data_IF_810268214633
#
_entry.id   IF_810268214633
#
_cell.length_a   1.000
_cell.length_b   1.000
_cell.length_c   1.000
_cell.angle_alpha   90.00
_cell.angle_beta   90.00
_cell.angle_gamma   90.00
#
_symmetry.space_group_name_H-M   'P 1'
#
loop_
_entity.id
_entity.type
_entity.pdbx_description
1 polymer ?
#
# COMPACT_ATOMS: atom_id res chain seq x y z
N UNK A 1 -1.57 -28.48 18.13
CA UNK A 1 -1.48 -26.84 17.16
C UNK A 1 -1.91 -26.08 17.66
N UNK A 2 -1.01 -24.68 17.97
CA UNK A 2 -1.49 -23.52 18.77
C UNK A 2 -2.98 -23.63 18.00
N UNK A 3 -4.13 -23.42 18.46
CA UNK A 3 -5.29 -22.86 18.03
C UNK A 3 -5.01 -20.89 17.18
N UNK A 4 -4.97 -21.19 16.32
CA UNK A 4 -4.51 -19.86 15.07
C UNK A 4 -5.24 -18.59 15.76
N UNK A 5 -6.81 -18.89 15.85
CA UNK A 5 -7.47 -17.85 16.64
C UNK A 5 -6.76 -17.06 17.88
N UNK A 6 -6.26 -18.12 18.56
CA UNK A 6 -5.57 -17.67 20.23
C UNK A 6 -4.66 -16.56 19.68
N UNK A 7 -4.01 -17.29 18.62
CA UNK A 7 -2.46 -15.95 17.87
C UNK A 7 -3.28 -15.18 17.58
N UNK A 8 -4.45 -14.84 16.86
CA UNK A 8 -4.89 -13.82 16.29
C UNK A 8 -5.27 -12.52 17.50
N UNK A 9 -6.30 -13.17 18.79
CA UNK A 9 -6.21 -12.49 19.97
C UNK A 9 -5.28 -12.12 20.91
N UNK A 10 -4.45 -12.90 20.84
CA UNK A 10 -3.20 -12.32 21.01
C UNK A 10 -2.43 -10.83 21.01
N UNK A 11 -2.45 -10.95 19.33
CA UNK A 11 -1.96 -10.03 18.61
C UNK A 11 -2.80 -8.48 18.54
N UNK A 12 -4.36 -9.07 18.73
CA UNK A 12 -5.36 -7.48 19.17
C UNK A 12 -5.03 -7.14 20.33
N UNK A 13 -4.89 -8.06 21.37
CA UNK A 13 -4.20 -7.71 22.73
C UNK A 13 -2.82 -6.82 22.87
N UNK A 14 -2.54 -7.56 22.39
CA UNK A 14 -0.86 -6.29 22.07
C UNK A 14 -0.82 -5.53 21.16
N UNK A 15 -1.51 -4.45 20.58
CA UNK A 15 -1.75 -3.91 19.80
C UNK A 15 -3.04 -2.70 20.46
N UNK A 16 -3.22 -3.22 21.42
CA UNK A 16 -4.41 -1.88 22.19
C UNK A 16 -3.25 -1.91 23.19
N UNK A 17 -2.14 -2.12 23.64
CA UNK A 17 -1.22 -1.75 24.60
C UNK A 17 -0.34 -0.50 24.15
N UNK A 18 -0.61 0.34 25.49
CA UNK A 18 1.09 2.06 25.29
C UNK A 18 2.12 1.38 24.99
N UNK A 19 2.41 0.37 26.04
CA UNK A 19 3.86 -0.14 25.96
C UNK A 19 3.53 -1.66 25.38
N UNK A 20 4.27 -2.39 24.13
CA UNK A 20 3.64 -3.61 24.08
C UNK A 20 4.55 -4.61 25.17
N UNK A 21 3.75 -5.58 25.65
CA UNK A 21 4.75 -6.76 26.60
C UNK A 21 4.42 -7.81 26.08
N UNK A 22 5.10 -8.55 25.54
CA UNK A 22 4.87 -9.89 24.71
C UNK A 22 5.01 -11.09 25.60
N UNK A 23 5.76 -10.75 26.26
CA UNK A 23 5.56 -12.00 27.81
C UNK A 23 4.56 -11.91 28.29
N UNK A 24 3.48 -11.15 28.60
CA UNK A 24 2.34 -10.89 29.58
C UNK A 24 1.15 -11.34 28.70
N UNK A 25 1.14 -11.00 27.41
CA UNK A 25 0.10 -11.37 26.78
C UNK A 25 0.46 -13.05 26.20
N UNK A 26 2.01 -13.39 26.18
CA UNK A 26 1.57 -14.95 25.59
C UNK A 26 1.70 -15.94 27.21
N UNK A 27 1.79 -15.32 28.38
CA UNK A 27 1.12 -15.97 29.35
C UNK A 27 -0.49 -15.88 29.63
N UNK A 28 -0.91 -14.76 28.89
CA UNK A 28 -2.23 -14.43 29.23
C UNK A 28 -3.22 -15.73 27.95
N UNK A 29 -2.43 -15.84 27.20
CA UNK A 29 -3.18 -16.52 25.69
C UNK A 29 -2.68 -17.97 25.65
N UNK A 30 -1.97 -18.08 26.57
CA UNK A 30 -1.22 -19.41 26.78
C UNK A 30 -0.24 -19.81 25.43
N UNK A 31 0.16 -19.26 24.65
CA UNK A 31 1.00 -19.20 23.70
C UNK A 31 2.68 -18.79 24.05
N UNK A 32 3.46 -19.74 23.15
CA UNK A 32 4.67 -19.38 23.17
C UNK A 32 5.21 -17.94 22.72
N UNK A 33 5.81 -16.84 23.47
CA UNK A 33 6.19 -15.84 23.34
C UNK A 33 6.96 -15.41 22.41
N UNK A 34 7.74 -16.56 21.69
CA UNK A 34 8.76 -16.53 20.12
C UNK A 34 7.39 -16.72 19.18
N UNK A 35 6.94 -17.56 19.27
CA UNK A 35 5.90 -17.43 18.07
C UNK A 35 5.23 -15.96 17.72
N UNK A 36 4.40 -15.84 19.11
CA UNK A 36 3.50 -14.34 19.19
C UNK A 36 4.85 -13.17 18.77
N UNK A 37 5.87 -13.28 19.12
CA UNK A 37 6.78 -12.52 18.35
C UNK A 37 7.25 -12.04 17.29
N UNK A 38 7.10 -13.53 16.31
CA UNK A 38 7.37 -14.01 15.21
C UNK A 38 6.27 -13.47 14.37
N UNK A 39 4.96 -14.11 14.83
CA UNK A 39 3.73 -13.33 14.07
C UNK A 39 3.56 -12.03 13.78
N UNK A 40 4.02 -11.29 15.17
CA UNK A 40 3.59 -9.92 15.51
C UNK A 40 4.49 -9.11 14.32
N UNK A 41 5.80 -9.64 14.28
CA UNK A 41 6.84 -8.78 13.63
C UNK A 41 6.54 -9.50 11.86
N UNK A 42 6.38 -10.61 11.62
CA UNK A 42 5.92 -10.57 10.21
C UNK A 42 4.59 -9.82 10.03
N UNK A 43 3.29 -9.72 10.41
CA UNK A 43 2.34 -9.08 10.20
C UNK A 43 2.75 -7.49 10.25
N UNK A 44 3.43 -7.04 10.91
CA UNK A 44 4.12 -5.73 11.13
C UNK A 44 5.14 -5.73 9.63
N UNK A 45 5.89 -5.63 9.02
CA UNK A 45 6.09 -6.14 8.04
C UNK A 45 5.67 -6.26 6.91
N UNK A 46 4.52 -6.84 6.97
CA UNK A 46 3.23 -7.07 5.74
C UNK A 46 2.99 -5.28 5.99
N UNK A 47 2.03 -5.42 7.32
CA UNK A 47 1.46 -3.82 7.23
C UNK A 47 2.55 -2.44 6.58
N UNK A 48 3.85 -2.84 6.97
CA UNK A 48 4.37 -1.74 5.94
C UNK A 48 4.68 -1.93 5.22
N UNK A 49 4.70 -2.80 4.58
CA UNK A 49 4.51 -3.67 2.75
C UNK A 49 3.50 -2.94 2.54
N UNK A 50 2.26 -2.77 2.86
CA UNK A 50 0.94 -2.46 2.83
C UNK A 50 1.10 -1.23 2.71
N UNK A 51 1.60 -0.42 3.73
CA UNK A 51 1.88 1.18 3.24
C UNK A 51 2.45 1.77 2.89
N UNK A 52 3.53 0.87 1.74
CA UNK A 52 4.45 1.37 0.99
C UNK A 52 3.50 1.22 -0.21
N UNK A 53 2.98 0.12 -0.40
CA UNK A 53 1.86 0.19 -1.49
C UNK A 53 1.05 1.00 -1.77
N UNK A 54 0.46 1.68 -0.86
CA UNK A 54 -0.14 3.27 -0.56
C UNK A 54 0.12 3.86 -1.20
N UNK A 55 1.68 3.69 -0.84
CA UNK A 55 2.50 5.38 -1.18
C UNK A 55 3.24 5.37 -2.26
N UNK A 56 2.91 4.33 -3.12
CA UNK A 56 3.24 4.57 -5.15
C UNK A 56 2.74 5.43 -5.40
N UNK A 57 3.37 6.43 -5.92
CA UNK A 57 2.92 7.38 -7.01
C UNK A 57 2.63 6.59 -8.34
N UNK A 58 3.26 5.80 -9.13
CA UNK A 58 3.00 4.84 -10.26
C UNK A 58 2.52 3.78 -10.09
N UNK A 59 1.35 3.43 -11.00
CA UNK A 59 0.84 1.72 -10.97
C UNK A 59 2.04 0.34 -11.45
N UNK A 60 1.70 -0.53 -10.31
CA UNK A 60 2.67 -1.40 -10.77
C UNK A 60 2.93 -1.52 -12.40
N UNK A 61 2.22 -1.69 -13.43
CA UNK A 61 1.61 -1.00 -14.34
C UNK A 61 2.54 -0.11 -15.57
N UNK A 62 2.70 1.37 -14.69
CA UNK A 62 3.04 2.01 -15.11
C UNK A 62 4.87 1.94 -14.77
N UNK A 63 4.96 1.39 -14.05
CA UNK A 63 6.33 0.60 -13.41
C UNK A 63 7.20 0.51 -14.37
N UNK A 64 6.48 -0.80 -14.41
CA UNK A 64 7.21 -1.82 -15.73
C UNK A 64 7.17 -1.31 -17.28
N UNK A 65 6.32 -0.43 -17.71
CA UNK A 65 6.29 0.32 -18.97
C UNK A 65 7.09 1.15 -19.13
N UNK A 66 7.85 1.88 -17.55
CA UNK A 66 9.10 2.37 -17.45
C UNK A 66 10.10 1.75 -17.97
N UNK A 67 10.52 0.93 -16.73
CA UNK A 67 11.19 0.24 -16.99
C UNK A 67 11.40 -0.40 -18.64
N UNK A 68 10.82 -0.89 -19.00
CA UNK A 68 11.21 -1.79 -20.52
C UNK A 68 11.39 -1.00 -21.25
N UNK A 69 10.77 1.22 -21.18
CA UNK A 69 11.57 2.03 -21.62
C UNK A 69 12.90 2.34 -21.46
N UNK A 70 13.65 2.03 -20.29
CA UNK A 70 14.76 2.12 -19.78
C UNK A 70 15.70 1.29 -20.39
N UNK A 71 15.16 0.33 -20.26
CA UNK A 71 16.67 -1.05 -20.87
C UNK A 71 16.24 -0.88 -22.40
N UNK A 72 14.99 -0.06 -23.22
CA UNK A 72 15.75 -0.18 -24.68
C UNK A 72 16.47 0.93 -24.86
N UNK A 73 16.21 2.00 -24.05
CA UNK A 73 17.22 3.28 -24.51
C UNK A 73 18.77 2.56 -23.85
N UNK A 74 18.94 2.14 -23.03
CA UNK A 74 19.86 1.29 -22.00
C UNK A 74 20.71 0.41 -23.51
N UNK A 75 20.01 -0.48 -24.16
CA UNK A 75 20.17 -1.49 -25.06
C UNK A 75 20.79 -0.74 -26.20
N UNK A 76 19.84 0.56 -26.85
CA UNK A 76 20.85 1.74 -27.66
C UNK A 76 22.00 2.25 -27.49
N UNK A 77 22.30 1.74 -26.59
CA UNK A 77 23.95 2.67 -25.64
C UNK A 77 23.61 3.70 -25.29
N UNK A 78 22.81 4.50 -24.97
CA UNK A 78 21.88 5.79 -24.51
C UNK A 78 21.43 5.40 -23.15
N UNK A 79 22.64 6.08 -22.23
CA UNK A 79 22.38 5.86 -20.85
C UNK A 79 21.64 7.46 -20.43
N UNK A 80 20.29 6.49 -20.10
CA UNK A 80 19.27 7.44 -19.21
C UNK A 80 19.44 8.43 -18.75
N UNK A 81 19.61 9.68 -19.23
CA UNK A 81 19.88 11.03 -18.03
C UNK A 81 18.18 11.45 -16.86
N UNK A 82 18.55 11.96 -15.99
CA UNK A 82 17.40 11.98 -14.81
C UNK A 82 16.12 12.75 -16.06
N UNK A 83 16.69 14.11 -16.55
CA UNK A 83 16.05 14.48 -17.51
C UNK A 83 14.80 13.66 -18.75
N UNK A 84 15.45 12.89 -19.44
CA UNK A 84 14.74 11.84 -19.79
C UNK A 84 13.82 10.81 -19.05
N UNK A 85 14.63 10.18 -18.28
CA UNK A 85 12.98 9.75 -17.33
C UNK A 85 12.04 10.77 -16.26
N UNK A 86 12.56 11.63 -16.47
CA UNK A 86 11.47 12.75 -16.09
C UNK A 86 10.23 13.21 -17.13
N UNK A 87 10.60 12.97 -18.61
CA UNK A 87 9.84 13.64 -19.47
C UNK A 87 9.02 12.42 -19.82
N UNK A 88 9.82 10.95 -19.68
CA UNK A 88 9.25 9.78 -20.01
C UNK A 88 7.66 9.31 -18.95
N UNK A 89 8.25 10.06 -17.61
CA UNK A 89 7.41 9.85 -16.42
C UNK A 89 5.70 10.39 -16.59
N UNK A 90 6.32 12.28 -17.48
CA UNK A 90 5.18 13.21 -17.80
C UNK A 90 4.15 12.48 -19.17
N UNK A 91 4.62 11.71 -19.62
CA UNK A 91 3.72 11.59 -20.85
C UNK A 91 3.50 9.88 -20.51
N UNK A 92 3.57 8.91 -19.36
CA UNK A 92 2.81 7.91 -19.12
C UNK A 92 1.53 8.58 -18.23
N UNK A 93 2.24 9.68 -17.90
CA UNK A 93 1.12 9.74 -16.40
C UNK A 93 0.02 10.78 -17.45
N UNK A 94 0.41 11.25 -18.55
CA UNK A 94 -0.59 11.91 -19.43
C UNK A 94 -1.32 11.08 -20.32
N UNK A 95 -0.57 9.86 -20.51
CA UNK A 95 -1.32 8.85 -21.52
C UNK A 95 -2.44 8.35 -20.59
N UNK A 96 -2.39 8.13 -18.98
CA UNK A 96 -3.47 7.64 -18.32
C UNK A 96 -4.45 8.38 -18.28
N UNK A 97 -4.09 9.69 -17.96
CA UNK A 97 -4.88 10.96 -17.67
C UNK A 97 -5.81 10.44 -19.23
N UNK A 98 -5.71 10.75 -19.83
CA UNK A 98 -6.50 10.75 -21.59
C UNK A 98 -7.30 9.39 -21.74
N UNK A 99 -6.10 8.52 -21.62
CA UNK A 99 -7.21 7.04 -21.57
C UNK A 99 -7.75 7.10 -20.81
N UNK A 100 -7.99 7.28 -19.64
CA UNK A 100 -9.10 7.22 -18.66
C UNK A 100 -10.32 8.58 -18.45
N UNK A 101 -9.92 8.99 -19.12
CA UNK A 101 -10.82 10.35 -19.57
C UNK A 101 -11.05 11.12 -18.20
N UNK A 102 -9.98 11.51 -17.38
CA UNK A 102 -9.65 11.91 -16.25
C UNK A 102 -9.60 13.52 -16.40
N UNK A 103 -10.15 14.16 -15.98
CA UNK A 103 -10.57 15.84 -15.83
C UNK A 103 -9.67 16.13 -14.77
N UNK A 104 -8.93 17.49 -14.73
CA UNK A 104 -8.17 18.23 -14.08
C UNK A 104 -8.92 18.43 -12.67
N UNK A 105 -10.41 18.74 -12.71
CA UNK A 105 -11.29 18.96 -12.28
C UNK A 105 -11.42 17.72 -10.77
N UNK A 106 -10.82 15.98 -11.50
CA UNK A 106 -10.88 14.67 -10.42
C UNK A 106 -10.10 14.44 -10.16
N UNK A 107 -8.80 15.54 -10.82
CA UNK A 107 -7.24 15.30 -9.86
C UNK A 107 -7.25 16.01 -8.45
N UNK A 108 -8.73 16.96 -7.75
CA UNK A 108 -9.07 17.53 -6.84
C UNK A 108 -8.42 16.69 -5.34
N UNK A 109 -7.79 17.01 -4.79
CA UNK A 109 -6.75 16.78 -3.64
C UNK A 109 -6.04 15.52 -3.24
N UNK A 110 -4.74 15.58 -3.97
CA UNK A 110 -3.22 15.75 -3.25
C UNK A 110 -2.27 16.28 -2.94
N UNK A 111 -2.44 17.93 -3.39
CA UNK A 111 -1.67 18.76 -2.99
C UNK A 111 -1.54 20.20 -1.79
N UNK A 112 -2.53 20.66 -1.58
CA UNK A 112 -2.24 22.00 -0.75
C UNK A 112 -3.25 22.08 0.55
N UNK A 113 -4.59 21.21 0.75
CA UNK A 113 -5.00 20.79 1.37
C UNK A 113 -6.07 19.46 1.58
N UNK A 114 -5.89 18.67 2.19
CA UNK A 114 -6.96 17.87 2.91
C UNK A 114 -6.93 16.84 3.27
N UNK A 115 -5.58 16.34 4.19
CA UNK A 115 -5.88 14.99 4.48
C UNK A 115 -6.69 14.91 6.57
N UNK A 116 -7.61 15.25 6.33
CA UNK A 116 -8.04 15.47 7.83
C UNK A 116 -9.26 14.70 7.58
N UNK A 117 -9.24 13.42 8.00
CA UNK A 117 -10.24 12.30 8.14
C UNK A 117 -11.00 12.71 9.21
N UNK A 118 -12.07 13.88 9.35
CA UNK A 118 -13.12 13.70 10.16
C UNK A 118 -14.14 12.94 10.29
N UNK A 119 -14.23 11.92 11.37
CA UNK A 119 -14.75 10.66 11.21
C UNK A 119 -15.94 10.75 11.46
N UNK A 120 -16.71 10.71 10.17
CA UNK A 120 -18.30 10.93 9.46
C UNK A 120 -18.54 9.32 8.73
N UNK A 121 -19.55 9.01 9.78
CA UNK A 121 -20.17 7.77 9.41
C UNK A 121 -20.53 7.64 7.70
N UNK A 122 -20.29 8.16 6.67
CA UNK A 122 -20.46 7.31 5.52
C UNK A 122 -19.35 7.23 4.69
N UNK A 123 -18.86 5.97 4.48
CA UNK A 123 -17.80 5.72 3.57
C UNK A 123 -18.18 5.45 2.13
N UNK A 124 -18.08 6.78 1.43
CA UNK A 124 -17.98 6.39 0.11
C UNK A 124 -16.94 5.78 -0.42
N UNK A 125 -17.55 4.27 -0.75
CA UNK A 125 -16.23 3.80 -1.54
C UNK A 125 -15.73 3.61 -2.88
N UNK A 126 -14.73 3.84 -3.59
CA UNK A 126 -14.85 3.56 -5.24
C UNK A 126 -14.44 2.30 -5.30
N UNK A 127 -15.42 1.36 -6.18
CA UNK A 127 -14.99 0.16 -6.21
C UNK A 127 -15.36 -0.40 -7.99
N UNK A 128 -14.77 -0.99 -8.74
CA UNK A 128 -14.27 -1.47 -9.75
C UNK A 128 -15.96 -2.04 -9.73
N UNK A 129 -16.81 -2.19 -10.79
CA UNK A 129 -18.09 -2.17 -10.78
C UNK A 129 -18.57 -3.54 -11.19
N UNK A 130 -17.56 -4.67 -11.66
CA UNK A 130 -17.32 -5.62 -11.13
C UNK A 130 -17.53 -6.42 -9.82
N UNK A 131 -17.33 -5.98 -8.48
CA UNK A 131 -17.48 -5.83 -7.41
C UNK A 131 -18.34 -5.54 -6.82
N UNK A 132 -19.60 -5.22 -7.53
CA UNK A 132 -20.85 -4.36 -7.47
C UNK A 132 -21.28 -5.43 -7.88
N UNK A 133 -21.09 -6.35 -8.67
CA UNK A 133 -22.09 -7.70 -9.69
C UNK A 133 -21.80 -8.71 -8.94
N UNK A 134 -21.39 -8.84 -7.64
CA UNK A 134 -20.79 -9.88 -6.74
C UNK A 134 -22.01 -9.73 -5.59
N UNK A 135 -23.04 -9.72 -5.58
CA UNK A 135 -24.36 -9.80 -4.33
C UNK A 135 -25.27 -10.93 -5.11
#
# INVERSE_FOLDING_TARGET
MPNEEAIQLAIKDLRAQKVKNYAATARKHSINKETLCQHYNSLQLMQDETASLHKKQLSNQQEQTLLLHIEKLAAHSFAPTPQIIQNLIAEIIKESIEKYNIESSNIYNFDKKSFLIGIGQVTKQIISVEALKTK
#
